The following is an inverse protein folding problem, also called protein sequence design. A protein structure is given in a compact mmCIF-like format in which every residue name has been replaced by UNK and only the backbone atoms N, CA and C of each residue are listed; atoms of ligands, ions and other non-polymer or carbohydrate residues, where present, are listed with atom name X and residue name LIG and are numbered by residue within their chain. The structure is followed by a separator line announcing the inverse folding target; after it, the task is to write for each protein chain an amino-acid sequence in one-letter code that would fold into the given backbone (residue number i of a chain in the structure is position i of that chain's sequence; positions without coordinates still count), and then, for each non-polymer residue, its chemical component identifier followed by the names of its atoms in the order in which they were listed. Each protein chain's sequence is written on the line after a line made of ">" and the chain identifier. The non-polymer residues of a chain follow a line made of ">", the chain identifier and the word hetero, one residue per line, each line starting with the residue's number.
data_IF_926961755702
#
_entry.id   IF_926961755702
#
_cell.length_a   1.000
_cell.length_b   1.000
_cell.length_c   1.000
_cell.angle_alpha   90.00
_cell.angle_beta   90.00
_cell.angle_gamma   90.00
#
_symmetry.space_group_name_H-M   'P 1'
#
loop_
_entity.id
_entity.type
_entity.pdbx_description
1 polymer ?
#
# COMPACT_ATOMS: atom_id res chain seq x y z
N UNK A 1 -23.29 1.51 -3.68
CA UNK A 1 -24.00 0.12 -4.37
C UNK A 1 -22.76 -0.52 -4.85
N UNK A 2 -23.04 -2.03 -5.87
CA UNK A 2 -22.55 -3.63 -5.57
C UNK A 2 -21.34 -2.46 -6.72
N UNK A 3 -21.38 -1.69 -7.31
CA UNK A 3 -21.10 -1.27 -8.76
C UNK A 3 -19.77 -0.21 -8.32
N UNK A 4 -20.66 0.37 -7.15
CA UNK A 4 -19.49 1.73 -7.19
C UNK A 4 -18.51 0.62 -5.63
N UNK A 5 -18.50 -0.57 -5.32
CA UNK A 5 -17.69 -0.75 -4.13
C UNK A 5 -16.86 -2.01 -5.23
N UNK A 6 -17.21 -2.69 -6.06
CA UNK A 6 -16.26 -3.31 -6.92
C UNK A 6 -15.02 -2.51 -8.15
N UNK A 7 -15.58 -0.90 -8.08
CA UNK A 7 -14.93 -0.03 -8.90
C UNK A 7 -14.14 0.77 -7.88
N UNK A 8 -14.47 0.95 -6.72
CA UNK A 8 -13.51 1.13 -5.93
C UNK A 8 -12.51 0.18 -5.51
N UNK A 9 -13.11 -1.16 -5.59
CA UNK A 9 -11.59 -2.30 -4.85
C UNK A 9 -10.88 -2.48 -5.97
N UNK A 10 -11.42 -2.51 -7.66
CA UNK A 10 -10.50 -2.22 -8.30
C UNK A 10 -9.57 -0.83 -8.32
N UNK A 11 -9.64 0.36 -7.97
CA UNK A 11 -9.00 1.17 -7.86
C UNK A 11 -7.89 0.64 -6.46
N UNK A 12 -8.34 0.42 -5.96
CA UNK A 12 -7.42 0.34 -4.12
C UNK A 12 -6.69 -0.75 -5.13
N UNK A 13 -6.97 -2.05 -5.71
CA UNK A 13 -5.80 -2.53 -6.30
C UNK A 13 -4.80 -1.95 -7.26
N UNK A 14 -5.64 -1.06 -8.25
CA UNK A 14 -4.58 -0.21 -9.09
C UNK A 14 -3.83 0.32 -8.33
N UNK A 15 -3.85 1.03 -7.24
CA UNK A 15 -3.08 2.06 -6.82
C UNK A 15 -2.05 0.95 -5.87
N UNK A 16 -2.22 0.21 -4.93
CA UNK A 16 -1.51 -0.16 -4.24
C UNK A 16 -0.80 -1.62 -5.01
N UNK A 17 -1.03 -1.77 -5.47
CA UNK A 17 -0.29 -3.03 -6.99
C UNK A 17 1.14 -1.96 -7.82
N UNK A 18 0.00 -0.87 -8.33
CA UNK A 18 1.21 0.09 -8.62
C UNK A 18 2.40 0.40 -7.53
N UNK A 19 1.93 0.67 -6.37
CA UNK A 19 2.96 1.32 -5.70
C UNK A 19 4.08 0.34 -5.50
N UNK A 20 3.54 -1.13 -5.44
CA UNK A 20 4.65 -2.52 -4.98
C UNK A 20 5.68 -2.76 -6.14
N UNK A 21 4.84 -2.48 -7.76
CA UNK A 21 5.65 -2.55 -8.57
C UNK A 21 7.24 -1.48 -8.50
N UNK A 22 6.46 -0.42 -8.14
CA UNK A 22 7.55 0.89 -8.25
C UNK A 22 8.59 0.95 -7.55
N UNK A 23 8.12 0.14 -6.20
CA UNK A 23 9.27 -0.20 -5.08
C UNK A 23 10.31 -1.22 -5.92
N UNK A 24 9.39 -1.99 -6.11
CA UNK A 24 10.25 -3.61 -6.80
C UNK A 24 11.17 -3.06 -7.92
N UNK A 25 11.05 -2.29 -8.57
CA UNK A 25 11.48 -1.35 -9.89
C UNK A 25 12.64 -0.20 -9.18
N UNK A 26 12.38 0.14 -8.13
CA UNK A 26 13.08 1.13 -7.50
C UNK A 26 12.59 2.18 -7.93
N UNK A 27 11.44 3.00 -8.39
CA UNK A 27 11.14 3.98 -8.97
C UNK A 27 10.53 4.43 -8.06
N UNK A 28 11.01 5.31 -7.09
CA UNK A 28 10.78 6.04 -6.10
C UNK A 28 9.28 7.39 -6.69
N UNK A 29 9.65 7.77 -7.34
CA UNK A 29 8.77 8.81 -8.50
C UNK A 29 7.26 8.44 -8.40
N UNK A 30 7.21 7.34 -8.92
CA UNK A 30 5.84 6.99 -9.22
C UNK A 30 5.31 6.42 -8.15
N UNK A 31 6.32 5.64 -6.99
CA UNK A 31 5.95 5.17 -5.47
C UNK A 31 5.33 6.34 -4.79
N UNK A 32 6.15 7.10 -5.05
CA UNK A 32 5.80 8.53 -4.49
C UNK A 32 4.46 9.32 -4.53
N UNK A 33 4.32 8.94 -6.07
CA UNK A 33 2.65 9.63 -6.44
C UNK A 33 1.73 8.96 -6.40
N UNK A 34 1.87 8.12 -5.69
CA UNK A 34 0.64 7.02 -5.13
C UNK A 34 0.18 7.43 -3.88
N UNK A 35 1.05 7.79 -3.02
CA UNK A 35 0.84 8.08 -1.52
C UNK A 35 0.03 9.54 -1.76
N UNK A 36 -0.87 9.73 -0.09
CA UNK A 36 -1.57 10.81 -0.35
C UNK A 36 -0.77 12.64 -0.28
N UNK A 37 -1.54 13.43 -0.07
CA UNK A 37 -0.65 15.09 -0.34
C UNK A 37 -0.02 15.29 1.34
N UNK A 38 -0.55 14.27 2.32
CA UNK A 38 -0.27 14.36 3.41
C UNK A 38 1.17 13.77 3.83
N UNK A 39 0.81 12.77 3.00
CA UNK A 39 2.31 11.65 2.97
C UNK A 39 3.54 12.16 2.34
N UNK A 40 3.15 13.04 1.03
CA UNK A 40 4.22 13.97 0.07
C UNK A 40 4.78 14.98 0.91
N UNK A 41 3.65 15.65 1.61
CA UNK A 41 4.18 16.78 2.35
C UNK A 41 5.47 16.39 3.30
N UNK A 42 5.27 15.27 4.14
CA UNK A 42 5.72 15.16 5.07
C UNK A 42 7.38 14.57 4.93
N UNK A 43 7.48 13.94 3.95
CA UNK A 43 8.42 13.03 3.39
C UNK A 43 9.31 14.55 2.44
N UNK A 44 8.64 15.28 1.88
CA UNK A 44 8.76 16.28 0.83
C UNK A 44 9.70 15.71 -0.33
N UNK A 45 10.35 14.64 -0.36
CA UNK A 45 11.02 14.19 -1.57
C UNK A 45 10.70 12.35 -1.93
N UNK A 46 10.84 12.23 -2.93
CA UNK A 46 10.51 10.55 -3.14
C UNK A 46 11.53 9.63 -2.37
N UNK A 47 12.77 10.30 -2.13
CA UNK A 47 14.04 9.45 -1.73
C UNK A 47 13.86 9.04 -0.47
N UNK A 48 13.40 10.05 0.40
CA UNK A 48 13.65 10.46 1.95
C UNK A 48 11.91 9.47 2.04
N UNK A 49 11.10 9.29 0.97
CA UNK A 49 9.50 8.28 1.37
C UNK A 49 10.63 6.86 1.13
N UNK A 50 11.42 6.69 0.14
CA UNK A 50 11.53 5.62 -0.08
C UNK A 50 12.55 4.72 0.86
N UNK A 51 13.22 5.82 1.51
CA UNK A 51 14.17 5.55 3.06
C UNK A 51 13.58 5.12 3.42
N UNK A 52 12.49 5.64 4.06
CA UNK A 52 11.33 5.20 5.08
C UNK A 52 10.95 3.87 4.98
N UNK A 53 10.40 3.27 3.96
CA UNK A 53 9.82 2.39 3.37
C UNK A 53 10.69 1.23 3.37
N UNK A 54 12.07 1.18 3.29
CA UNK A 54 13.15 0.07 3.20
C UNK A 54 13.07 0.26 4.79
N UNK A 55 13.37 0.72 5.10
CA UNK A 55 13.82 0.61 6.73
C UNK A 55 12.67 0.21 7.63
N UNK A 56 11.93 0.43 7.46
CA UNK A 56 9.93 0.59 7.86
C UNK A 56 9.32 -0.23 7.62
N UNK A 57 9.23 -0.78 6.44
CA UNK A 57 8.42 -1.75 5.97
C UNK A 57 8.83 -2.62 4.92
N UNK A 58 10.14 -3.62 5.30
CA UNK A 58 10.96 -3.92 4.30
C UNK A 58 10.03 -5.38 3.87
N UNK A 59 9.00 -5.37 4.20
CA UNK A 59 8.07 -6.16 3.02
C UNK A 59 7.51 -5.84 2.00
N UNK A 60 7.02 -4.38 2.39
CA UNK A 60 6.63 -3.62 1.03
C UNK A 60 7.66 -3.72 0.08
N UNK A 61 9.12 -2.98 0.45
CA UNK A 61 10.08 -2.56 0.01
C UNK A 61 10.52 -4.33 -0.87
N UNK A 62 10.76 -5.19 -0.29
CA UNK A 62 10.84 -6.17 -1.11
C UNK A 62 9.29 -6.76 -1.26
N UNK A 63 8.36 -6.84 -1.65
CA UNK A 63 7.08 -7.61 -2.21
C UNK A 63 7.76 -8.28 -3.28
N UNK A 64 7.10 -9.33 -2.93
CA UNK A 64 7.19 -10.57 -4.32
C UNK A 64 6.05 -11.10 -4.81
N UNK A 65 4.83 -10.93 -4.00
CA UNK A 65 3.83 -11.35 -3.98
C UNK A 65 2.69 -10.82 -3.09
N UNK A 66 1.14 -10.03 -3.54
CA UNK A 66 0.45 -9.65 -2.97
C UNK A 66 -0.89 -10.09 -3.00
N UNK A 67 -2.19 -10.26 -2.68
CA UNK A 67 -3.48 -10.29 -2.69
C UNK A 67 -3.90 -9.67 -1.75
N UNK A 68 -5.01 -9.04 -2.40
CA UNK A 68 -6.04 -7.77 -1.89
C UNK A 68 -6.83 -8.74 -0.85
N UNK A 69 -7.33 -8.24 0.14
CA UNK A 69 -8.18 -8.71 1.05
C UNK A 69 -9.38 -8.13 0.95
N UNK A 70 -10.38 -8.09 2.29
CA UNK A 70 -11.66 -7.61 2.63
C UNK A 70 -11.38 -5.95 2.61
N UNK A 71 -12.01 -4.99 2.20
CA UNK A 71 -12.30 -3.64 2.72
C UNK A 71 -13.12 -3.64 4.13
N UNK A 72 -12.16 -2.61 4.75
CA UNK A 72 -13.51 -2.66 6.00
C UNK A 72 -13.09 -0.79 6.29
N UNK A 73 -14.45 -0.58 6.33
CA UNK A 73 -14.55 0.89 6.83
C UNK A 73 -14.86 0.72 8.98
N UNK A 74 -14.13 1.74 9.25
CA UNK A 74 -14.14 1.90 10.62
C UNK A 74 -13.83 3.39 10.96
N UNK A 75 -14.72 4.10 11.68
CA UNK A 75 -14.59 5.46 12.39
C UNK A 75 -14.70 6.47 10.73
N UNK A 76 -14.96 6.04 9.89
CA UNK A 76 -14.88 6.80 8.70
C UNK A 76 -13.64 7.07 8.05
N UNK A 77 -12.62 6.06 8.18
CA UNK A 77 -11.71 5.32 7.51
C UNK A 77 -11.97 4.21 6.45
N UNK A 78 -11.29 4.32 5.51
CA UNK A 78 -11.50 3.13 4.49
C UNK A 78 -10.01 2.55 4.44
N UNK A 79 -10.20 1.01 4.84
CA UNK A 79 -9.03 0.21 5.00
C UNK A 79 -8.62 -0.84 3.87
N UNK A 80 -8.29 -0.97 3.19
CA UNK A 80 -7.82 -2.34 2.45
C UNK A 80 -6.94 -3.34 2.94
N UNK A 81 -7.19 -4.31 3.11
CA UNK A 81 -6.27 -5.21 3.67
C UNK A 81 -5.67 -5.87 2.69
N UNK A 82 -4.26 -6.39 2.81
CA UNK A 82 -3.25 -7.20 2.13
C UNK A 82 -2.71 -8.08 2.68
N UNK A 83 -2.18 -9.02 1.88
CA UNK A 83 -1.09 -10.36 2.66
C UNK A 83 -0.08 -9.67 1.69
N UNK A 84 0.95 -9.86 2.02
CA UNK A 84 2.25 -9.73 1.34
C UNK A 84 3.34 -10.64 1.24
N UNK A 85 3.36 -11.28 0.43
CA UNK A 85 4.66 -12.17 0.76
C UNK A 85 6.01 -11.47 -0.08
N UNK A 86 6.91 -11.60 1.05
CA UNK A 86 8.27 -10.74 0.73
C UNK A 86 9.25 -11.79 0.29
N UNK A 87 10.06 -11.72 -0.99
CA UNK A 87 10.98 -12.14 -1.60
C UNK A 87 12.07 -13.30 -0.71
N UNK A 88 12.20 -13.13 0.98
CA UNK A 88 12.51 -13.72 1.93
C UNK A 88 11.45 -15.27 2.35
N UNK A 89 10.25 -15.39 1.49
CA UNK A 89 9.34 -16.00 1.32
C UNK A 89 8.04 -15.58 3.12
N UNK A 90 8.64 -14.38 3.72
CA UNK A 90 7.50 -14.25 5.11
C UNK A 90 6.57 -13.58 4.41
N UNK A 91 5.25 -13.89 5.49
CA UNK A 91 3.84 -13.62 4.87
C UNK A 91 3.89 -12.71 5.95
N UNK A 92 3.57 -11.26 5.49
CA UNK A 92 2.76 -10.10 6.12
C UNK A 92 1.20 -9.84 6.43
N UNK A 93 0.11 -9.58 6.85
CA UNK A 93 -0.90 -9.28 6.74
C UNK A 93 -0.87 -7.70 7.09
N UNK A 94 -0.86 -6.67 6.02
CA UNK A 94 -1.13 -5.28 6.21
C UNK A 94 -2.42 -4.52 5.79
N UNK A 95 -2.70 -3.14 6.45
CA UNK A 95 -4.19 -2.52 6.23
C UNK A 95 -3.43 -1.39 5.46
N UNK A 96 -3.76 -0.75 4.53
CA UNK A 96 -3.76 0.45 3.79
C UNK A 96 -5.07 1.21 3.66
N UNK A 97 -4.73 2.20 4.43
CA UNK A 97 -5.72 3.56 4.41
C UNK A 97 -5.72 4.20 3.25
N UNK A 98 -7.05 4.00 2.32
CA UNK A 98 -7.17 4.63 0.96
C UNK A 98 -7.99 6.25 1.42
N UNK A 99 -7.45 7.10 0.96
CA UNK A 99 -8.43 8.54 0.85
C UNK A 99 -8.73 8.83 -0.83
N UNK A 100 -9.82 9.37 -1.18
CA UNK A 100 -10.25 10.26 -2.76
C UNK A 100 -9.66 11.32 -2.43
N UNK A 101 -8.28 11.58 -3.38
CA UNK A 101 -8.15 12.93 -3.79
C UNK A 101 -8.69 13.55 -5.38
N UNK A 102 -8.58 14.79 -5.42
CA UNK A 102 -8.82 15.32 -6.83
C UNK A 102 -7.99 14.39 -7.86
N UNK A 103 -7.14 13.55 -7.51
CA UNK A 103 -6.58 12.32 -8.67
C UNK A 103 -6.63 11.76 -8.28
N UNK A 104 -7.94 11.23 -7.73
CA UNK A 104 -7.73 9.56 -7.60
C UNK A 104 -7.77 8.87 -6.13
N UNK A 105 -7.83 7.91 -5.73
CA UNK A 105 -7.42 7.30 -4.15
C UNK A 105 -6.28 6.97 -4.40
N UNK A 106 -5.28 7.66 -3.01
CA UNK A 106 -4.42 7.65 -2.70
C UNK A 106 -4.25 7.10 -1.59
N UNK A 107 -2.79 6.42 -0.91
CA UNK A 107 -2.71 5.80 0.52
C UNK A 107 -2.14 6.86 1.30
N UNK A 108 -2.93 7.07 2.25
CA UNK A 108 -2.68 7.69 3.60
C UNK A 108 -2.25 7.14 4.70
N UNK A 109 -2.41 5.34 4.71
CA UNK A 109 -1.67 5.20 5.89
C UNK A 109 -1.28 3.67 5.56
N UNK A 110 -0.07 3.72 6.57
CA UNK A 110 0.01 1.82 6.11
C UNK A 110 -0.28 0.52 7.54
N UNK A 111 -0.58 0.27 7.69
CA UNK A 111 -0.50 -0.36 9.21
C UNK A 111 0.13 -1.91 9.34
N UNK A 112 0.63 -2.55 9.97
CA UNK A 112 1.44 -3.65 9.63
C UNK A 112 0.14 -4.38 10.65
N UNK A 113 -0.02 -5.21 10.61
CA UNK A 113 -1.48 -6.17 11.12
C UNK A 113 -0.39 -6.86 12.24
N UNK A 114 0.02 -8.07 11.59
CA UNK A 114 0.88 -9.19 11.69
C UNK A 114 1.79 -9.71 10.98
N UNK A 115 2.83 -10.17 10.89
CA UNK A 115 3.67 -11.48 10.44
C UNK A 115 2.99 -12.65 10.38
N UNK A 116 2.54 -13.88 9.44
CA UNK A 116 1.79 -14.71 9.34
C UNK A 116 3.05 -15.71 9.17
N UNK A 117 3.98 -15.49 9.28
CA UNK A 117 5.15 -16.58 9.27
C UNK A 117 5.90 -16.81 8.03
N UNK A 118 6.53 -18.13 7.77
CA UNK A 118 7.41 -18.41 6.30
C UNK A 118 6.02 -19.17 5.84
N UNK A 119 5.92 -18.73 3.97
CA UNK A 119 5.29 -19.25 3.31
C UNK A 119 5.87 -20.59 3.15
N UNK A 120 5.73 -22.13 3.74
CA UNK A 120 6.70 -23.29 3.52
C UNK A 120 5.60 -23.98 3.44
#
# INVERSE_FOLDING_TARGET
>A
GALTQGTREVAFSTVIGGQLTAFEQRDLVSAFSYAAPTIQNMFGAPVRFGAMVASGYPMIWNADYSEMLDVIERDGEIWQKVMITAKDAGIHLLAYRMIETDQGWKIAAVQIIKALGIGT
#
